data_IF_713979323907
#
_entry.id   IF_713979323907
#
_cell.length_a   1.000
_cell.length_b   1.000
_cell.length_c   1.000
_cell.angle_alpha   90.00
_cell.angle_beta   90.00
_cell.angle_gamma   90.00
#
_symmetry.space_group_name_H-M   'P 1'
#
loop_
_entity.id
_entity.type
_entity.pdbx_description
1 polymer ?
#
# COMPACT_ATOMS: atom_id res chain seq x y z
N UNK A 1 15.75 -26.30 -14.39
CA UNK A 1 15.48 -26.36 -13.19
C UNK A 1 14.89 -24.18 -12.97
N UNK A 2 13.75 -24.18 -12.23
CA UNK A 2 13.25 -23.28 -11.68
C UNK A 2 11.48 -23.82 -11.96
N UNK A 3 11.12 -24.23 -11.13
CA UNK A 3 9.40 -23.79 -10.95
C UNK A 3 9.86 -23.45 -9.43
N UNK A 4 8.66 -23.28 -9.01
CA UNK A 4 8.16 -22.52 -8.12
C UNK A 4 7.56 -21.06 -7.60
N UNK A 5 6.42 -20.56 -8.13
CA UNK A 5 6.42 -18.92 -8.09
C UNK A 5 6.76 -18.57 -6.34
N UNK A 6 7.06 -17.16 -5.94
CA UNK A 6 7.55 -16.76 -5.16
C UNK A 6 6.47 -15.51 -4.17
N UNK A 7 5.89 -16.01 -2.89
CA UNK A 7 5.05 -15.38 -2.49
C UNK A 7 5.53 -14.65 -1.16
N UNK A 8 5.10 -13.69 -1.65
CA UNK A 8 5.84 -12.97 -0.37
C UNK A 8 4.48 -11.35 0.44
N UNK A 9 4.67 -12.13 1.56
CA UNK A 9 2.94 -11.63 2.87
C UNK A 9 3.56 -10.48 3.22
N UNK A 10 3.16 -9.03 3.02
CA UNK A 10 3.59 -7.95 3.69
C UNK A 10 2.57 -7.39 4.55
N UNK A 11 3.33 -7.41 5.87
CA UNK A 11 2.18 -6.93 7.01
C UNK A 11 2.22 -6.06 7.82
N UNK A 12 1.15 -4.87 8.07
CA UNK A 12 1.48 -4.13 9.35
C UNK A 12 0.28 -3.12 9.14
N UNK A 13 0.31 -1.92 9.68
CA UNK A 13 -0.69 -0.67 9.98
C UNK A 13 -1.28 0.10 8.36
N UNK A 14 -2.43 0.40 8.12
CA UNK A 14 -2.86 0.93 6.58
C UNK A 14 -1.67 2.19 6.56
N UNK A 15 -1.21 2.49 5.18
CA UNK A 15 -0.23 3.66 4.93
C UNK A 15 1.02 3.23 5.46
N UNK A 16 1.64 2.28 5.43
CA UNK A 16 3.10 2.10 5.62
C UNK A 16 4.06 1.70 4.71
N UNK A 17 3.67 1.37 3.35
CA UNK A 17 4.09 1.34 1.86
C UNK A 17 3.93 -0.24 2.04
N UNK A 18 3.15 -0.99 2.73
CA UNK A 18 2.89 -2.38 2.00
C UNK A 18 2.52 -2.52 0.19
N UNK A 19 1.50 -1.57 -0.56
CA UNK A 19 1.58 -1.95 -1.84
C UNK A 19 2.69 -1.09 -2.71
N UNK A 20 3.00 -0.01 -1.72
CA UNK A 20 4.38 0.97 -2.00
C UNK A 20 5.96 0.13 -2.91
N UNK A 21 5.66 -1.44 -2.02
CA UNK A 21 6.60 -2.41 -1.99
C UNK A 21 6.63 -3.05 -3.60
N UNK A 22 5.63 -3.22 -3.57
CA UNK A 22 5.01 -4.13 -4.65
C UNK A 22 5.51 -3.75 -6.15
N UNK A 23 4.75 -2.52 -5.68
CA UNK A 23 5.13 -1.16 -6.85
C UNK A 23 6.45 -0.89 -7.33
N UNK A 24 7.04 -0.80 -6.06
CA UNK A 24 8.33 -0.75 -6.28
C UNK A 24 9.20 -1.90 -7.15
N UNK A 25 9.12 -3.16 -6.67
CA UNK A 25 9.64 -4.32 -6.91
C UNK A 25 9.20 -4.63 -8.64
N UNK A 26 7.87 -4.24 -8.91
CA UNK A 26 7.55 -4.40 -10.11
C UNK A 26 8.03 -3.17 -11.43
N UNK A 27 8.36 -2.33 -10.67
CA UNK A 27 8.91 -1.15 -11.73
C UNK A 27 10.93 -1.72 -11.37
N UNK A 28 11.15 -1.79 -10.63
CA UNK A 28 12.79 -2.16 -10.84
C UNK A 28 12.88 -3.56 -11.41
N UNK A 29 12.06 -4.58 -11.58
CA UNK A 29 12.17 -5.77 -12.46
C UNK A 29 12.10 -5.82 -13.76
N UNK A 30 10.94 -4.64 -14.16
CA UNK A 30 10.37 -3.88 -15.32
C UNK A 30 9.34 -4.99 -15.90
N UNK A 31 8.59 -5.99 -14.68
CA UNK A 31 7.64 -6.19 -14.93
C UNK A 31 6.54 -5.71 -14.82
N UNK A 32 5.04 -6.24 -15.65
CA UNK A 32 3.78 -5.36 -14.95
C UNK A 32 3.71 -5.97 -13.60
N UNK A 33 2.58 -5.28 -13.19
CA UNK A 33 2.11 -4.81 -12.18
C UNK A 33 0.82 -4.83 -12.03
N UNK A 34 0.21 -6.48 -12.00
CA UNK A 34 -1.07 -6.69 -11.80
C UNK A 34 -1.86 -6.36 -10.32
N UNK A 35 -2.57 -5.60 -9.62
CA UNK A 35 -2.63 -5.57 -8.62
C UNK A 35 -4.30 -5.36 -8.69
N UNK A 36 -4.78 -6.25 -7.44
CA UNK A 36 -6.59 -6.12 -7.12
C UNK A 36 -7.00 -6.14 -5.94
N UNK A 37 -8.01 -6.07 -5.50
CA UNK A 37 -7.99 -5.76 -3.68
C UNK A 37 -8.87 -7.63 -3.42
N UNK A 38 -8.70 -8.14 -2.69
CA UNK A 38 -9.11 -8.99 -2.29
C UNK A 38 -11.18 -9.30 -1.88
N UNK A 39 -11.37 -7.97 -1.90
CA UNK A 39 -12.77 -7.85 -1.74
C UNK A 39 -13.50 -8.07 -3.44
N UNK A 40 -12.42 -8.40 -4.11
CA UNK A 40 -12.82 -8.05 -5.78
C UNK A 40 -12.92 -9.39 -6.07
N UNK A 41 -12.73 -10.41 -5.86
CA UNK A 41 -12.85 -11.35 -6.06
C UNK A 41 -13.99 -12.44 -5.63
N UNK A 42 -15.22 -11.12 -5.13
CA UNK A 42 -16.88 -11.55 -4.93
C UNK A 42 -16.85 -12.21 -3.40
N UNK A 43 -18.45 -12.34 -3.64
CA UNK A 43 -18.92 -12.47 -2.22
C UNK A 43 -18.98 -14.35 -1.73
N UNK A 44 -19.38 -15.20 -2.74
CA UNK A 44 -19.33 -16.56 -2.78
C UNK A 44 -18.17 -17.05 -3.13
N UNK A 45 -18.15 -18.30 -2.84
CA UNK A 45 -16.92 -19.70 -2.64
C UNK A 45 -16.30 -19.72 -4.05
N UNK A 46 -17.81 -19.89 -4.91
CA UNK A 46 -17.38 -20.04 -6.41
C UNK A 46 -16.90 -19.05 -7.27
N UNK A 47 -17.63 -17.90 -6.89
CA UNK A 47 -16.92 -16.57 -8.04
C UNK A 47 -15.36 -16.21 -7.40
N UNK A 48 -15.14 -15.86 -6.21
CA UNK A 48 -14.17 -16.37 -6.01
C UNK A 48 -12.80 -17.17 -6.44
N UNK A 49 -13.16 -18.45 -6.67
CA UNK A 49 -12.30 -19.35 -7.26
C UNK A 49 -12.39 -18.92 -9.02
N UNK A 50 -13.16 -18.90 -8.98
CA UNK A 50 -13.05 -18.43 -10.92
C UNK A 50 -12.63 -16.71 -11.47
N UNK A 51 -12.57 -15.98 -10.34
CA UNK A 51 -12.03 -14.63 -10.04
C UNK A 51 -10.68 -14.87 -9.74
N UNK A 52 -10.14 -15.42 -9.09
CA UNK A 52 -8.43 -16.16 -9.18
C UNK A 52 -7.97 -16.45 -9.92
N UNK A 53 -8.80 -17.95 -10.55
CA UNK A 53 -7.96 -18.58 -11.89
C UNK A 53 -7.37 -17.48 -12.84
N UNK A 54 -8.74 -16.59 -12.77
CA UNK A 54 -8.36 -15.60 -14.50
C UNK A 54 -7.87 -14.89 -14.01
N UNK A 55 -7.37 -14.09 -13.10
CA UNK A 55 -6.95 -13.16 -12.29
C UNK A 55 -4.73 -14.26 -12.43
N UNK A 56 -4.84 -15.28 -12.13
CA UNK A 56 -3.57 -15.75 -12.44
C UNK A 56 -3.50 -16.49 -13.66
N UNK A 57 -4.23 -16.68 -14.53
CA UNK A 57 -3.71 -16.90 -15.98
C UNK A 57 -3.65 -15.32 -16.95
N UNK A 58 -4.20 -14.44 -16.10
CA UNK A 58 -3.36 -13.05 -17.14
C UNK A 58 -2.51 -13.07 -16.31
N UNK A 59 -2.34 -12.84 -15.18
CA UNK A 59 -0.57 -12.57 -14.53
C UNK A 59 -0.24 -13.19 -15.21
N UNK A 60 -0.62 -14.67 -15.65
CA UNK A 60 1.07 -15.63 -16.39
C UNK A 60 1.22 -14.99 -17.54
N UNK A 61 -0.36 -15.40 -18.04
CA UNK A 61 -0.36 -14.66 -19.74
C UNK A 61 0.65 -13.45 -19.97
N UNK A 62 0.48 -12.21 -18.75
CA UNK A 62 1.45 -11.06 -19.05
C UNK A 62 2.98 -11.12 -18.57
N UNK A 63 3.26 -12.24 -17.81
CA UNK A 63 4.11 -12.74 -17.17
C UNK A 63 4.83 -11.64 -15.98
N UNK A 64 3.11 -11.10 -15.53
CA UNK A 64 3.10 -9.98 -14.58
C UNK A 64 3.42 -10.41 -13.22
N UNK A 65 4.09 -9.86 -12.08
CA UNK A 65 3.65 -9.19 -10.33
C UNK A 65 2.68 -9.16 -10.09
N UNK A 66 1.84 -10.34 -9.43
CA UNK A 66 0.63 -10.06 -8.80
C UNK A 66 0.57 -9.93 -7.41
N UNK A 67 -0.04 -8.51 -7.24
CA UNK A 67 -0.88 -8.03 -5.89
C UNK A 67 -1.89 -8.19 -5.63
N UNK A 68 -2.28 -8.85 -4.49
CA UNK A 68 -3.51 -9.24 -3.57
C UNK A 68 -3.22 -8.08 -2.45
N UNK A 69 -4.06 -7.14 -2.82
CA UNK A 69 -4.00 -6.23 -1.73
C UNK A 69 -5.18 -6.51 -0.55
N UNK A 70 -5.50 -6.15 0.69
CA UNK A 70 -6.25 -6.56 2.03
C UNK A 70 -6.72 -7.96 2.35
N UNK A 71 -5.82 -8.75 1.69
CA UNK A 71 -6.21 -10.15 2.25
C UNK A 71 -6.27 -11.03 3.34
N UNK A 72 -6.88 -9.86 4.20
CA UNK A 72 -7.25 -10.37 6.23
C UNK A 72 -8.44 -11.50 5.98
N UNK A 73 -9.18 -11.35 4.61
CA UNK A 73 -10.79 -11.79 4.82
C UNK A 73 -10.17 -13.62 3.95
N UNK A 74 -8.84 -13.16 3.47
CA UNK A 74 -8.31 -14.83 2.65
C UNK A 74 -8.13 -15.54 3.44
N UNK A 75 -6.90 -14.84 4.31
CA UNK A 75 -5.71 -15.52 5.07
C UNK A 75 -6.41 -16.46 6.09
N UNK A 76 -7.87 -15.58 7.22
CA UNK A 76 -8.16 -16.26 8.17
C UNK A 76 -9.12 -17.43 8.22
N UNK A 77 -8.61 -18.50 8.82
CA UNK A 77 -9.23 -19.83 8.59
C UNK A 77 -10.30 -20.11 9.48
N UNK A 78 -11.57 -19.60 9.62
CA UNK A 78 -12.29 -19.44 9.89
C UNK A 78 -13.69 -20.70 9.65
N UNK A 79 -13.80 -21.06 8.50
CA UNK A 79 -14.76 -22.12 7.83
C UNK A 79 -14.52 -22.73 6.75
N UNK A 80 -14.72 -24.20 6.92
CA UNK A 80 -14.46 -24.97 5.56
C UNK A 80 -14.92 -24.50 4.17
N UNK A 81 -15.32 -23.29 3.92
CA UNK A 81 -15.10 -22.23 2.57
C UNK A 81 -13.88 -21.77 2.09
N UNK A 82 -13.64 -21.21 3.23
CA UNK A 82 -12.63 -20.42 3.47
C UNK A 82 -11.02 -21.48 3.55
N UNK A 83 -11.05 -22.27 3.66
CA UNK A 83 -9.90 -23.77 3.56
C UNK A 83 -9.66 -23.94 1.83
N UNK A 84 -11.28 -23.48 1.23
CA UNK A 84 -10.87 -24.05 -0.27
C UNK A 84 -10.21 -22.66 -0.92
N UNK A 85 -11.10 -21.73 -0.76
CA UNK A 85 -10.14 -20.51 -1.20
C UNK A 85 -8.61 -20.12 -1.14
N UNK A 86 -8.28 -20.63 0.22
CA UNK A 86 -6.75 -20.87 0.57
C UNK A 86 -6.10 -21.91 -0.44
N UNK A 87 -6.48 -23.06 -0.60
CA UNK A 87 -5.54 -24.30 -1.74
C UNK A 87 -5.88 -23.79 -3.14
N UNK A 88 -6.09 -22.39 -3.15
CA UNK A 88 -6.37 -21.93 -4.80
C UNK A 88 -5.57 -20.88 -4.81
N UNK A 89 -4.84 -19.84 -3.82
CA UNK A 89 -4.04 -19.29 -3.95
C UNK A 89 -3.06 -20.12 -4.02
N UNK A 90 -2.57 -21.24 -3.23
CA UNK A 90 -1.42 -22.86 -3.12
C UNK A 90 -1.47 -23.42 -4.41
N UNK A 91 -2.42 -23.05 -5.37
CA UNK A 91 -2.13 -23.59 -6.94
C UNK A 91 -1.29 -22.84 -7.76
N UNK A 92 0.04 -22.84 -7.74
CA UNK A 92 1.07 -22.34 -8.22
C UNK A 92 0.86 -21.09 -9.40
N UNK A 93 0.89 -20.42 -9.02
CA UNK A 93 1.70 -19.01 -9.84
C UNK A 93 2.54 -19.01 -10.40
N UNK A 94 3.10 -19.29 -11.13
CA UNK A 94 4.86 -19.57 -11.51
C UNK A 94 5.52 -18.52 -11.17
N UNK A 95 4.85 -16.69 -11.28
CA UNK A 95 5.86 -15.93 -11.26
C UNK A 95 5.65 -15.09 -9.57
N UNK A 96 5.81 -13.62 -9.27
CA UNK A 96 5.55 -13.48 -8.18
C UNK A 96 4.40 -12.69 -7.64
N UNK A 97 4.05 -13.32 -6.47
CA UNK A 97 3.15 -12.78 -5.76
C UNK A 97 3.29 -12.31 -4.76
N UNK A 98 2.72 -10.92 -4.44
CA UNK A 98 2.74 -10.26 -3.08
C UNK A 98 1.13 -10.40 -2.58
N UNK A 99 0.92 -10.54 -1.28
CA UNK A 99 -0.12 -10.52 -0.62
C UNK A 99 0.52 -9.39 0.73
N UNK A 100 -0.70 -8.84 0.84
CA UNK A 100 -0.61 -7.17 1.80
C UNK A 100 -1.77 -8.01 2.79
N UNK A 101 -1.65 -7.43 4.10
CA UNK A 101 -2.93 -7.75 5.43
C UNK A 101 -1.95 -6.58 6.38
N UNK A 102 -3.51 -5.84 6.71
CA UNK A 102 -3.28 -5.26 8.29
C UNK A 102 -3.24 -6.35 9.35
N UNK A 103 -3.60 -7.74 9.18
CA UNK A 103 -3.66 -8.82 10.29
C UNK A 103 -2.87 -9.57 10.35
N UNK A 104 -2.44 -10.14 11.28
CA UNK A 104 -0.80 -11.08 11.19
C UNK A 104 -1.55 -12.77 12.14
N UNK A 105 -2.63 -12.03 12.65
CA UNK A 105 -3.36 -13.15 14.07
C UNK A 105 -4.17 -14.54 12.59
N UNK A 106 -3.74 -15.61 13.25
CA UNK A 106 -4.61 -16.74 12.70
C UNK A 106 -4.24 -16.63 10.97
N UNK A 107 -3.08 -16.45 10.61
CA UNK A 107 -2.76 -17.35 9.21
C UNK A 107 -3.56 -18.85 8.97
N UNK A 108 -4.05 -19.03 8.33
CA UNK A 108 -4.18 -20.28 7.57
C UNK A 108 -2.60 -21.08 7.27
N UNK A 109 -2.37 -22.45 8.39
CA UNK A 109 -1.12 -22.96 8.18
C UNK A 109 -0.76 -23.40 6.51
N UNK A 110 -1.97 -23.71 5.76
CA UNK A 110 -1.43 -24.16 4.41
C UNK A 110 -1.14 -23.05 3.18
N UNK A 111 -1.42 -21.55 3.65
CA UNK A 111 -0.95 -20.72 3.27
C UNK A 111 0.58 -20.33 3.73
N UNK A 112 0.89 -20.19 5.27
CA UNK A 112 1.87 -19.90 5.50
C UNK A 112 3.41 -20.50 4.88
N UNK A 113 2.56 -21.90 5.18
CA UNK A 113 3.80 -22.91 4.58
C UNK A 113 4.04 -22.81 3.27
N UNK A 114 3.64 -21.87 2.34
CA UNK A 114 4.16 -21.51 1.29
C UNK A 114 4.42 -20.01 1.23
N UNK A 115 4.13 -19.17 1.97
CA UNK A 115 5.01 -17.97 1.83
C UNK A 115 6.09 -18.12 1.95
N UNK A 116 6.89 -17.38 0.99
CA UNK A 116 8.44 -17.61 1.18
C UNK A 116 9.12 -16.47 1.95
N UNK A 117 8.74 -15.49 2.18
CA UNK A 117 8.68 -14.38 2.59
C UNK A 117 7.99 -13.58 3.69
N UNK A 118 8.17 -13.08 5.04
CA UNK A 118 7.09 -12.18 5.23
C UNK A 118 8.07 -11.08 6.07
N UNK A 119 7.36 -10.03 5.48
CA UNK A 119 7.53 -8.90 5.73
C UNK A 119 7.19 -7.75 7.08
N UNK A 120 7.04 -7.12 8.10
CA UNK A 120 6.67 -6.82 9.18
C UNK A 120 7.12 -5.51 8.97
N UNK A 121 6.24 -4.22 8.80
CA UNK A 121 6.09 -3.24 8.77
C UNK A 121 5.70 -2.41 9.98
N UNK A 122 6.88 -2.16 10.77
CA UNK A 122 6.51 -1.50 11.93
C UNK A 122 5.45 -0.05 11.86
N UNK A 123 4.85 0.32 13.15
CA UNK A 123 4.63 1.61 12.89
C UNK A 123 5.81 2.85 12.29
N UNK A 124 5.36 3.79 11.65
CA UNK A 124 6.13 5.02 10.75
C UNK A 124 6.90 5.62 12.28
N UNK A 125 8.41 5.60 12.24
CA UNK A 125 8.92 6.61 13.37
C UNK A 125 8.97 8.04 12.82
N UNK A 126 9.15 8.84 13.82
CA UNK A 126 9.61 10.40 13.30
C UNK A 126 10.43 10.62 12.12
N UNK A 127 11.44 9.38 12.12
CA UNK A 127 12.34 9.60 10.93
C UNK A 127 11.61 9.27 9.65
N UNK A 128 10.94 8.10 9.56
CA UNK A 128 10.21 8.09 8.44
C UNK A 128 9.26 8.76 7.78
N UNK A 129 8.46 9.44 8.80
CA UNK A 129 7.47 10.34 8.99
C UNK A 129 7.66 11.63 8.23
N UNK A 130 8.91 11.93 8.75
CA UNK A 130 10.11 13.26 7.86
C UNK A 130 10.51 13.00 6.90
N UNK A 131 11.04 11.77 6.67
CA UNK A 131 11.47 11.54 4.59
C UNK A 131 10.11 11.61 3.93
N UNK A 132 9.24 10.91 4.76
CA UNK A 132 8.21 10.76 3.55
C UNK A 132 7.37 12.15 3.07
N UNK A 133 7.44 13.27 4.18
CA UNK A 133 7.25 14.95 4.40
C UNK A 133 7.84 15.24 3.25
N UNK A 134 8.86 14.81 3.38
CA UNK A 134 10.56 15.71 2.47
C UNK A 134 10.01 15.06 0.84
N UNK A 135 9.60 13.84 0.85
CA UNK A 135 9.53 13.42 -0.40
C UNK A 135 8.11 14.04 -1.01
N UNK A 136 7.41 13.36 -0.45
CA UNK A 136 6.06 14.35 -0.93
C UNK A 136 6.11 15.97 -1.00
N UNK A 137 6.64 16.70 -0.64
CA UNK A 137 6.73 18.36 -0.46
C UNK A 137 7.33 18.58 -1.82
N UNK A 138 9.04 17.70 -1.72
CA UNK A 138 9.63 18.36 -2.67
C UNK A 138 9.61 17.57 -4.33
N UNK A 139 8.68 16.34 -4.23
CA UNK A 139 8.26 15.90 -5.62
C UNK A 139 7.05 16.57 -6.16
N UNK A 140 6.56 17.40 -5.71
CA UNK A 140 5.85 18.37 -6.49
C UNK A 140 6.17 19.37 -6.86
N UNK A 141 7.33 19.90 -5.96
CA UNK A 141 8.16 20.84 -6.40
C UNK A 141 8.91 20.60 -7.95
N UNK A 142 9.41 19.35 -8.06
CA UNK A 142 9.77 18.96 -9.22
C UNK A 142 9.52 19.29 -10.54
N UNK A 143 7.66 18.60 -10.23
CA UNK A 143 7.08 18.57 -11.31
C UNK A 143 6.22 19.86 -11.88
N UNK A 144 6.98 20.90 -10.68
CA UNK A 144 5.81 22.49 -11.16
C UNK A 144 6.77 23.55 -11.70
N UNK A 145 8.28 23.22 -11.43
CA UNK A 145 9.09 23.86 -11.33
C UNK A 145 9.41 25.29 -10.33
N UNK A 146 8.18 24.72 -9.14
CA UNK A 146 8.29 25.89 -8.12
C UNK A 146 9.18 25.44 -6.49
N UNK A 147 9.55 27.08 -5.92
CA UNK A 147 9.85 26.62 -4.99
C UNK A 147 9.05 26.66 -3.68
N UNK A 148 8.90 25.57 -2.86
CA UNK A 148 7.92 25.92 -1.76
C UNK A 148 8.65 26.74 -0.60
N UNK A 149 7.35 27.62 0.29
CA UNK A 149 7.91 28.01 1.17
C UNK A 149 7.51 27.14 2.53
N UNK A 150 8.46 26.05 2.75
CA UNK A 150 8.42 24.92 3.64
C UNK A 150 9.55 24.55 3.78
N UNK A 151 10.11 25.30 4.88
CA UNK A 151 11.27 25.07 5.43
C UNK A 151 11.88 23.45 5.68
N UNK A 152 12.97 22.90 6.30
CA UNK A 152 13.33 21.55 6.59
C UNK A 152 12.93 21.26 8.11
N UNK A 153 12.73 22.72 8.72
CA UNK A 153 13.12 22.53 10.39
C UNK A 153 11.10 22.82 10.79
N UNK A 154 10.51 23.03 9.31
CA UNK A 154 8.79 23.15 9.73
C UNK A 154 8.48 21.53 9.61
N UNK A 155 8.89 20.67 8.09
CA UNK A 155 8.77 19.49 8.31
C UNK A 155 9.06 18.47 9.52
N UNK A 156 10.72 18.62 10.10
CA UNK A 156 10.75 17.99 11.17
C UNK A 156 10.03 18.16 12.19
N UNK A 157 9.08 19.90 12.96
CA UNK A 157 7.70 19.64 13.92
C UNK A 157 6.81 19.09 12.91
N UNK A 158 6.60 18.91 11.60
CA UNK A 158 5.27 18.48 11.30
C UNK A 158 5.57 16.69 11.75
N UNK A 159 6.45 15.85 11.61
CA UNK A 159 6.99 14.73 11.36
C UNK A 159 7.06 14.66 13.41
N UNK A 160 7.69 15.42 13.81
CA UNK A 160 7.15 15.43 15.41
C UNK A 160 5.66 15.28 16.26
N UNK A 161 4.80 15.96 15.94
CA UNK A 161 3.42 16.67 16.17
C UNK A 161 2.35 15.80 15.67
N UNK A 162 2.39 15.21 14.14
CA UNK A 162 1.47 14.81 13.41
C UNK A 162 1.96 12.96 13.54
N UNK A 163 1.28 12.20 14.76
CA UNK A 163 1.07 10.73 14.29
C UNK A 163 0.31 10.38 13.29
N UNK A 164 0.81 10.40 12.04
CA UNK A 164 -0.01 10.01 10.60
C UNK A 164 0.92 8.90 9.83
N UNK A 165 -0.19 8.39 9.24
CA UNK A 165 0.49 7.12 8.29
C UNK A 165 0.76 7.93 6.86
N UNK A 166 1.49 7.36 5.97
CA UNK A 166 1.96 7.93 4.88
C UNK A 166 0.63 8.20 3.63
N UNK A 167 -0.21 7.65 3.94
CA UNK A 167 -1.07 7.84 2.89
C UNK A 167 -1.90 8.64 3.04
N UNK A 168 -1.98 9.62 4.92
CA UNK A 168 -2.10 10.45 5.41
C UNK A 168 -1.68 12.14 4.93
N UNK A 169 -0.55 11.51 5.47
CA UNK A 169 0.68 12.91 4.84
C UNK A 169 0.70 13.04 3.33
N UNK A 170 0.57 11.73 2.17
CA UNK A 170 0.43 12.25 1.05
C UNK A 170 -0.89 12.89 0.74
N UNK A 171 -2.12 12.77 1.13
CA UNK A 171 -3.27 13.62 1.06
C UNK A 171 -3.12 15.23 1.59
N UNK A 172 -3.06 15.06 3.11
CA UNK A 172 -2.25 16.58 3.07
C UNK A 172 -1.40 17.25 2.03
N UNK A 173 -0.56 16.87 2.17
CA UNK A 173 0.16 17.44 0.50
C UNK A 173 -0.29 18.22 -0.32
N UNK A 174 -0.98 16.97 -1.52
CA UNK A 174 -1.92 17.07 -1.95
C UNK A 174 -3.23 18.13 -2.23
N UNK A 175 -4.36 17.73 -0.62
CA UNK A 175 -4.92 18.95 -0.52
C UNK A 175 -4.21 20.66 -0.46
N UNK A 176 -3.40 20.60 0.27
CA UNK A 176 -2.42 21.99 0.58
C UNK A 176 -1.85 22.48 -0.92
N UNK A 177 -1.30 21.60 -1.69
CA UNK A 177 -1.09 21.98 -3.16
C UNK A 177 -2.40 22.81 -4.16
N UNK A 178 -3.74 22.05 -3.89
CA UNK A 178 -4.69 22.46 -4.30
C UNK A 178 -5.42 23.80 -3.75
N UNK A 179 -5.13 23.93 -2.68
CA UNK A 179 -5.68 25.55 -1.64
C UNK A 179 -4.49 26.50 -1.95
N UNK A 180 -3.32 25.57 -2.17
CA UNK A 180 -1.98 27.27 -2.69
C UNK A 180 -2.60 27.39 -4.01
N UNK A 181 -2.70 26.40 -5.30
CA UNK A 181 -2.91 26.61 -6.42
C UNK A 181 -4.37 27.43 -6.76
N UNK A 182 -5.03 27.02 -5.63
CA UNK A 182 -6.35 28.11 -6.08
C UNK A 182 -6.24 29.53 -5.27
N UNK A 183 -4.82 29.85 -4.42
CA UNK A 183 -4.74 31.32 -4.04
C UNK A 183 -3.34 31.62 -5.09
N UNK A 184 -3.26 31.26 -6.33
CA UNK A 184 -1.92 31.38 -7.17
C UNK A 184 -0.59 31.56 -6.49
N UNK A 185 -0.31 30.75 -5.74
CA UNK A 185 0.98 31.11 -4.50
C UNK A 185 1.29 29.41 -4.34
N UNK A 186 2.87 29.96 -4.22
CA UNK A 186 3.28 28.64 -4.08
C UNK A 186 3.11 27.65 -2.34
N UNK A 187 2.84 26.28 -2.36
CA UNK A 187 3.06 25.76 -1.62
C UNK A 187 3.79 26.19 -0.14
N UNK A 188 2.82 26.19 0.86
CA UNK A 188 3.54 27.01 2.01
C UNK A 188 3.04 26.51 3.59
N UNK A 189 3.52 26.18 4.93
CA UNK A 189 3.03 25.64 5.97
C UNK A 189 1.67 26.05 6.26
N UNK A 190 1.41 26.94 5.93
CA UNK A 190 -0.19 27.56 6.56
C UNK A 190 -0.95 26.60 5.37
N UNK A 191 -1.08 26.26 4.48
CA UNK A 191 -1.86 25.43 3.89
C UNK A 191 -2.00 23.69 4.06
N UNK A 192 -1.07 23.47 4.50
CA UNK A 192 -0.90 22.14 5.55
C UNK A 192 -1.37 22.14 6.99
N UNK A 193 -0.98 23.26 7.82
CA UNK A 193 -1.67 23.57 8.34
C UNK A 193 -2.93 23.61 8.61
N UNK A 194 -3.89 24.46 7.67
CA UNK A 194 -5.20 24.36 7.43
C UNK A 194 -5.79 22.89 7.01
N UNK A 195 -4.91 22.09 6.55
CA UNK A 195 -5.93 20.26 6.04
C UNK A 195 -6.16 20.48 7.50
N UNK A 196 -4.69 20.18 7.74
CA UNK A 196 -4.64 19.13 9.23
C UNK A 196 -5.33 19.76 10.93
N UNK A 197 -5.90 21.01 10.28
CA UNK A 197 -6.72 21.95 11.29
C UNK A 197 -8.45 21.00 11.14
N UNK A 198 -8.66 21.35 9.19
CA UNK A 198 -10.12 20.36 9.10
C UNK A 198 -10.23 19.04 9.32
N UNK A 199 -9.23 18.10 9.18
CA UNK A 199 -9.17 17.12 9.18
C UNK A 199 -9.25 16.62 11.03
N UNK A 200 -8.62 17.38 11.70
CA UNK A 200 -8.98 17.06 13.24
C UNK A 200 -10.22 17.76 13.91
N UNK A 201 -11.19 18.47 12.91
CA UNK A 201 -12.30 18.90 13.23
C UNK A 201 -12.41 20.28 13.94
N UNK A 202 -11.07 20.94 14.16
CA UNK A 202 -10.92 22.03 14.29
C UNK A 202 -11.14 23.67 14.49
N UNK A 203 -11.85 23.56 13.33
CA UNK A 203 -12.39 24.77 12.47
C UNK A 203 -13.65 25.16 13.23
N UNK A 204 -13.21 26.34 14.44
CA UNK A 204 -14.27 26.81 14.73
C UNK A 204 -14.14 28.56 14.63
#
# INVERSE_FOLDING_TARGET
MIGLGFIMLLSGDPGVGKTLTAESAAEEMHQPLYSMSAGELGETASEVEDSLELVLELASKWNAILLLDECDIFLEARTSSDLRRNRLISKYYPGILFLTTNRLTDLDPAISSRIHLTIHYPALDIASRLHIWKTFVVMGQVARDEETGISEKDLVGLAEREEINGREIKNVVKTGRLLAKQEERSLRLEHIEMVLKVRKGVLR
#
